data_IF_203861511135
#
_entry.id   IF_203861511135
#
_cell.length_a   1.000
_cell.length_b   1.000
_cell.length_c   1.000
_cell.angle_alpha   90.00
_cell.angle_beta   90.00
_cell.angle_gamma   90.00
#
_symmetry.space_group_name_H-M   'P 1'
#
loop_
_entity.id
_entity.type
_entity.pdbx_description
1 polymer ?
#
# COMPACT_ATOMS: atom_id res chain seq x y z
N UNK A 1 -11.99 -45.76 6.12
CA UNK A 1 -12.07 -44.38 7.17
C UNK A 1 -11.08 -43.82 5.76
N UNK A 2 -11.76 -43.10 5.33
CA UNK A 2 -11.32 -42.22 4.34
C UNK A 2 -10.82 -40.51 5.26
N UNK A 3 -9.41 -40.52 5.19
CA UNK A 3 -9.10 -38.71 6.44
C UNK A 3 -9.52 -37.85 4.84
N UNK A 4 -10.34 -37.26 4.58
CA UNK A 4 -10.69 -35.85 3.97
C UNK A 4 -9.51 -34.66 4.40
N UNK A 5 -8.28 -34.50 4.00
CA UNK A 5 -7.51 -33.84 4.04
C UNK A 5 -8.23 -32.78 3.51
N UNK A 6 -8.61 -31.94 4.49
CA UNK A 6 -9.26 -30.03 3.74
C UNK A 6 -8.11 -29.47 3.88
N UNK A 7 -8.34 -29.49 2.68
CA UNK A 7 -6.99 -28.02 2.16
C UNK A 7 -8.13 -26.87 2.06
N UNK A 8 -7.24 -25.59 2.95
CA UNK A 8 -7.77 -24.56 3.46
C UNK A 8 -7.94 -23.78 2.05
N UNK A 9 -9.89 -23.60 1.39
CA UNK A 9 -9.38 -22.09 -0.07
C UNK A 9 -8.99 -21.06 0.68
N UNK A 10 -8.46 -20.49 0.01
CA UNK A 10 -7.65 -18.86 1.03
C UNK A 10 -9.12 -17.97 0.27
N UNK A 11 -10.05 -18.31 1.23
CA UNK A 11 -10.83 -16.79 1.10
C UNK A 11 -10.35 -16.19 2.22
N UNK A 12 -9.33 -14.93 1.54
CA UNK A 12 -9.02 -13.83 2.02
C UNK A 12 -10.22 -12.59 1.20
N UNK A 13 -11.10 -12.52 2.40
CA UNK A 13 -12.45 -12.11 2.59
C UNK A 13 -11.68 -10.71 3.45
N UNK A 14 -12.12 -10.00 3.26
CA UNK A 14 -11.53 -8.00 3.89
C UNK A 14 -11.36 -7.76 4.97
N UNK A 15 -11.75 -8.45 5.96
CA UNK A 15 -11.64 -8.66 7.78
C UNK A 15 -11.01 -8.99 8.52
N UNK A 16 -9.89 -9.75 7.99
CA UNK A 16 -9.00 -10.49 8.81
C UNK A 16 -7.89 -9.25 9.64
N UNK A 17 -7.73 -8.19 9.85
CA UNK A 17 -6.58 -7.71 10.29
C UNK A 17 -5.23 -8.45 11.01
N UNK A 18 -4.40 -8.06 9.91
CA UNK A 18 -3.44 -8.51 10.06
C UNK A 18 -2.97 -8.56 11.72
N UNK A 19 -2.49 -9.15 12.41
CA UNK A 19 -1.50 -8.92 13.47
C UNK A 19 -0.03 -9.52 13.54
N UNK A 20 0.71 -8.57 13.42
CA UNK A 20 2.58 -8.95 13.53
C UNK A 20 2.66 -9.11 11.88
N UNK A 21 2.68 -10.88 12.04
CA UNK A 21 3.62 -10.82 10.83
C UNK A 21 3.09 -12.39 10.24
N UNK A 22 2.93 -12.89 9.13
CA UNK A 22 2.89 -13.78 8.19
C UNK A 22 3.21 -14.02 6.94
N UNK A 23 4.11 -15.21 6.93
CA UNK A 23 4.51 -15.84 5.41
C UNK A 23 4.05 -17.31 4.94
N UNK A 24 4.07 -16.74 3.15
CA UNK A 24 3.33 -18.32 2.81
C UNK A 24 4.21 -18.24 1.26
N UNK A 25 3.54 -19.73 1.00
CA UNK A 25 4.20 -19.92 -0.24
C UNK A 25 2.82 -19.71 -1.10
N UNK A 26 2.97 -19.16 -2.32
CA UNK A 26 2.40 -18.76 -3.62
C UNK A 26 1.79 -19.88 -4.14
N UNK A 27 0.85 -20.92 -4.16
CA UNK A 27 0.70 -21.59 -5.75
C UNK A 27 -1.06 -21.70 -5.77
N UNK A 28 -1.21 -20.91 -6.84
CA UNK A 28 -2.71 -20.50 -6.76
C UNK A 28 -2.94 -20.58 -7.99
N UNK A 29 -3.69 -21.92 -8.88
CA UNK A 29 -3.98 -21.90 -10.34
C UNK A 29 -4.83 -21.03 -10.33
N UNK A 30 -5.03 -19.98 -11.58
CA UNK A 30 -5.75 -18.80 -11.82
C UNK A 30 -7.05 -18.61 -11.27
N UNK A 31 -6.68 -17.97 -9.81
CA UNK A 31 -7.62 -17.05 -9.23
C UNK A 31 -7.85 -15.52 -10.15
N UNK A 32 -8.99 -15.04 -9.87
CA UNK A 32 -9.48 -13.75 -10.37
C UNK A 32 -8.74 -12.62 -9.63
N UNK A 33 -8.07 -12.12 -9.68
CA UNK A 33 -7.36 -11.46 -9.50
C UNK A 33 -8.17 -10.12 -8.43
N UNK A 34 -7.88 -10.29 -7.15
CA UNK A 34 -8.24 -9.37 -5.81
C UNK A 34 -8.91 -8.30 -6.63
N UNK A 35 -9.74 -7.54 -6.05
CA UNK A 35 -10.11 -6.17 -6.55
C UNK A 35 -9.11 -5.35 -5.90
N UNK A 36 -8.99 -4.26 -6.43
CA UNK A 36 -8.26 -2.89 -5.59
C UNK A 36 -8.62 -2.55 -4.60
N UNK A 37 -7.90 -3.26 -3.50
CA UNK A 37 -8.18 -2.93 -2.23
C UNK A 37 -7.12 -2.36 -1.09
N UNK A 38 -7.51 -1.57 -0.32
CA UNK A 38 -6.44 -1.25 1.20
C UNK A 38 -5.81 -2.29 1.88
N UNK A 39 -4.53 -2.43 2.65
CA UNK A 39 -3.92 -3.43 3.13
C UNK A 39 -3.99 -3.06 4.15
N UNK A 40 -3.90 -3.42 5.10
CA UNK A 40 -3.22 -2.86 6.23
C UNK A 40 -1.85 -3.29 7.09
N UNK A 41 -1.17 -3.84 5.62
CA UNK A 41 0.19 -4.29 6.08
C UNK A 41 1.26 -3.70 4.81
N UNK A 42 2.24 -4.22 4.94
CA UNK A 42 3.46 -3.90 4.45
C UNK A 42 3.23 -5.59 3.44
N UNK A 43 3.84 -5.73 2.27
CA UNK A 43 3.58 -7.12 1.26
C UNK A 43 5.59 -7.08 0.97
N UNK A 44 6.06 -8.13 1.14
CA UNK A 44 7.15 -8.55 0.22
C UNK A 44 6.65 -9.78 -0.26
N UNK A 45 6.39 -9.79 -1.97
CA UNK A 45 6.06 -11.23 -2.31
C UNK A 45 7.36 -11.46 -3.77
N UNK A 46 7.61 -12.34 -3.61
CA UNK A 46 8.94 -13.03 -5.02
C UNK A 46 7.94 -13.88 -6.06
N UNK A 47 7.43 -13.48 -6.91
CA UNK A 47 6.19 -13.67 -7.87
C UNK A 47 6.85 -14.40 -9.25
N UNK A 48 6.46 -15.51 -9.52
CA UNK A 48 7.12 -15.78 -11.42
C UNK A 48 5.74 -16.42 -11.86
N UNK A 49 5.33 -15.71 -12.98
CA UNK A 49 4.10 -15.52 -13.69
C UNK A 49 3.82 -14.53 -14.67
N UNK A 50 3.05 -14.03 -15.20
CA UNK A 50 2.33 -13.15 -16.22
C UNK A 50 1.32 -12.46 -14.77
N UNK A 51 1.79 -11.26 -14.76
CA UNK A 51 0.82 -10.25 -13.94
C UNK A 51 0.99 -8.97 -14.87
N UNK A 52 -0.40 -8.58 -14.39
CA UNK A 52 -0.40 -7.02 -14.45
C UNK A 52 -0.49 -6.36 -12.69
N UNK A 53 -0.03 -5.77 -12.80
CA UNK A 53 0.20 -5.09 -11.19
C UNK A 53 0.10 -2.90 -11.38
N UNK A 54 -1.62 -2.56 -10.88
CA UNK A 54 -1.97 -1.79 -10.45
C UNK A 54 -1.42 -1.34 -9.15
N UNK A 55 -0.40 -0.12 -9.72
CA UNK A 55 -0.27 0.16 -8.27
C UNK A 55 -0.41 2.10 -8.38
N UNK A 56 -0.83 2.61 -7.32
CA UNK A 56 -0.93 3.92 -7.63
C UNK A 56 -1.99 4.35 -8.80
N UNK A 57 -1.22 4.79 -9.43
CA UNK A 57 -1.63 5.26 -10.63
C UNK A 57 -0.96 4.62 -12.03
N UNK A 58 -0.39 3.57 -11.55
CA UNK A 58 0.73 2.92 -13.10
C UNK A 58 0.04 1.16 -13.00
N UNK A 59 0.42 0.73 -14.06
CA UNK A 59 -0.11 -0.17 -14.58
C UNK A 59 1.57 -1.32 -14.90
N UNK A 60 1.95 -2.31 -14.05
CA UNK A 60 3.04 -2.61 -14.78
C UNK A 60 2.93 -4.00 -15.59
N UNK A 61 3.07 -4.75 -16.68
CA UNK A 61 2.57 -6.19 -17.13
C UNK A 61 4.49 -6.82 -17.39
N UNK A 62 4.00 -8.18 -16.65
CA UNK A 62 6.04 -8.55 -16.47
C UNK A 62 5.72 -10.21 -16.90
N UNK A 63 6.52 -10.64 -17.54
CA UNK A 63 6.36 -12.13 -17.86
C UNK A 63 7.30 -12.91 -16.95
N UNK A 64 8.12 -12.22 -15.86
CA UNK A 64 8.72 -12.37 -15.34
C UNK A 64 9.35 -13.03 -13.81
N UNK A 65 10.20 -13.64 -13.42
CA UNK A 65 10.25 -13.60 -12.10
C UNK A 65 10.52 -12.03 -11.29
N UNK A 66 9.78 -11.26 -10.54
CA UNK A 66 9.83 -10.02 -9.64
C UNK A 66 9.69 -10.41 -8.57
N UNK A 67 9.98 -9.45 -7.19
CA UNK A 67 10.07 -9.14 -6.18
C UNK A 67 9.17 -7.26 -6.11
N UNK A 68 8.26 -7.76 -5.21
CA UNK A 68 6.93 -6.47 -5.32
C UNK A 68 6.79 -6.35 -4.08
N UNK A 69 7.28 -4.95 -3.60
CA UNK A 69 6.64 -4.42 -2.92
C UNK A 69 5.66 -3.43 -2.11
N UNK A 70 5.07 -4.26 -1.48
CA UNK A 70 3.46 -3.10 -1.34
C UNK A 70 3.66 -2.39 0.20
N UNK A 71 3.34 -1.20 -0.17
CA UNK A 71 2.87 -0.25 1.02
C UNK A 71 1.26 -0.17 1.53
N UNK A 72 1.06 -0.29 2.53
CA UNK A 72 -0.43 -0.51 2.93
C UNK A 72 -1.22 0.74 2.66
N UNK A 73 -0.33 2.20 2.56
CA UNK A 73 -0.70 3.09 2.23
C UNK A 73 -1.20 3.81 0.57
N UNK A 74 -0.51 2.96 -0.08
CA UNK A 74 -0.68 3.00 -1.37
C UNK A 74 -1.52 1.92 -2.06
N UNK A 75 -2.76 2.33 -2.59
CA UNK A 75 -3.81 1.39 -2.90
C UNK A 75 -3.19 0.41 -4.32
N UNK A 76 -2.98 -0.75 -4.27
CA UNK A 76 -2.53 -1.73 -5.35
C UNK A 76 -3.57 -2.95 -5.55
N UNK A 77 -3.40 -3.14 -7.04
CA UNK A 77 -3.78 -4.59 -7.46
C UNK A 77 -2.82 -5.58 -8.12
N UNK A 78 -3.13 -6.85 -8.44
CA UNK A 78 -2.62 -7.62 -8.86
C UNK A 78 -3.86 -8.76 -9.74
N UNK A 79 -3.50 -8.60 -11.46
CA UNK A 79 -4.04 -9.89 -12.05
C UNK A 79 -2.78 -10.87 -12.05
N UNK A 80 -3.61 -11.74 -12.10
CA UNK A 80 -3.20 -12.86 -12.40
C UNK A 80 -2.76 -13.44 -13.74
N UNK A 81 -2.58 -13.10 -15.08
CA UNK A 81 -2.69 -13.53 -16.31
C UNK A 81 -2.08 -14.76 -16.69
N UNK A 82 -1.34 -15.90 -16.26
CA UNK A 82 -0.90 -17.03 -16.20
C UNK A 82 -1.48 -17.86 -15.90
N UNK A 83 -1.60 -19.33 -16.10
CA UNK A 83 -2.32 -20.74 -16.04
C UNK A 83 -1.53 -21.10 -14.27
N UNK A 84 -0.27 -20.45 -14.36
CA UNK A 84 -0.04 -21.07 -12.88
C UNK A 84 0.99 -19.41 -12.46
N UNK A 85 0.75 -19.65 -11.11
CA UNK A 85 1.28 -18.39 -10.31
C UNK A 85 2.32 -18.88 -8.92
N UNK A 86 3.43 -19.08 -8.95
CA UNK A 86 4.08 -19.74 -7.90
C UNK A 86 5.28 -18.45 -6.98
N UNK A 87 5.10 -18.89 -5.87
CA UNK A 87 6.46 -17.77 -5.25
C UNK A 87 6.33 -17.58 -3.81
N UNK A 88 6.66 -16.58 -3.24
CA UNK A 88 6.44 -16.61 -1.59
C UNK A 88 5.59 -14.94 -1.34
N UNK A 89 5.35 -15.04 -0.61
CA UNK A 89 4.82 -14.01 0.13
C UNK A 89 5.44 -13.83 1.65
N UNK A 90 5.57 -12.45 2.27
CA UNK A 90 5.75 -12.20 3.98
C UNK A 90 4.55 -10.65 4.12
N UNK A 91 4.08 -10.69 4.81
CA UNK A 91 2.80 -9.47 5.36
C UNK A 91 3.44 -9.19 6.41
N UNK A 92 3.86 -7.76 6.56
CA UNK A 92 4.05 -7.31 8.44
C UNK A 92 3.13 -6.43 8.90
N UNK A 93 3.01 -5.76 9.70
CA UNK A 93 2.50 -4.49 10.38
C UNK A 93 3.66 -3.41 10.53
N UNK A 94 3.70 -2.76 10.56
CA UNK A 94 3.92 -1.29 10.49
C UNK A 94 4.80 -1.56 12.32
N UNK A 95 4.07 -1.79 12.94
CA UNK A 95 4.03 -1.98 14.40
C UNK A 95 5.20 -3.10 14.43
N UNK A 96 4.97 -4.14 14.06
CA UNK A 96 5.78 -5.56 13.62
C UNK A 96 7.34 -5.09 13.43
N UNK A 97 7.67 -4.35 12.66
CA UNK A 97 9.14 -3.71 12.39
C UNK A 97 9.69 -2.62 13.14
N UNK A 98 8.72 -1.54 13.16
CA UNK A 98 8.85 -0.77 14.69
C UNK A 98 9.84 -0.74 16.13
N UNK A 99 9.63 -1.95 16.52
CA UNK A 99 10.38 -2.71 17.54
C UNK A 99 11.76 -2.49 17.25
N UNK A 100 12.23 -2.26 16.64
CA UNK A 100 13.85 -2.03 16.26
C UNK A 100 14.45 -0.70 15.78
N UNK A 101 14.84 -0.04 15.81
CA UNK A 101 14.99 1.56 15.62
C UNK A 101 15.82 1.39 14.17
N UNK A 102 16.44 0.58 13.75
CA UNK A 102 17.17 -0.04 12.92
C UNK A 102 16.33 -0.42 11.45
N UNK A 103 14.96 -0.72 11.38
CA UNK A 103 14.47 -1.32 10.93
C UNK A 103 13.36 0.01 10.28
N UNK A 104 12.97 1.00 11.16
CA UNK A 104 11.90 2.33 10.48
C UNK A 104 12.38 2.75 9.20
N UNK A 105 13.80 3.12 9.52
CA UNK A 105 14.54 3.76 8.12
C UNK A 105 14.52 3.04 6.57
N UNK A 106 14.27 1.77 7.22
CA UNK A 106 13.71 0.65 5.58
C UNK A 106 12.51 0.69 5.25
N UNK A 107 11.82 1.11 5.78
CA UNK A 107 10.29 1.51 5.60
C UNK A 107 10.23 2.65 4.48
N UNK A 108 11.08 3.35 5.04
CA UNK A 108 11.15 5.00 4.31
C UNK A 108 11.90 4.83 3.01
N UNK A 109 12.35 3.31 2.50
CA UNK A 109 13.59 3.01 1.28
C UNK A 109 12.88 3.30 0.05
N UNK A 110 13.57 3.56 -1.16
CA UNK A 110 12.55 3.65 -2.38
C UNK A 110 11.91 2.60 -2.61
N UNK A 111 11.55 1.48 -1.93
CA UNK A 111 10.97 0.58 -2.69
C UNK A 111 9.50 0.13 -1.96
N UNK A 112 9.27 1.25 -0.63
CA UNK A 112 8.15 1.27 -0.45
C UNK A 112 7.63 2.25 -0.62
N UNK A 113 8.25 3.64 -1.00
CA UNK A 113 7.89 5.19 -1.19
C UNK A 113 6.91 5.34 -2.48
N UNK A 114 6.08 6.34 -2.40
CA UNK A 114 5.18 6.64 -3.44
C UNK A 114 6.08 7.34 -4.53
N UNK A 115 5.72 6.66 -6.00
CA UNK A 115 6.59 7.62 -6.96
C UNK A 115 8.23 6.42 -6.44
N UNK A 116 8.64 5.48 -6.20
CA UNK A 116 10.14 4.82 -6.13
C UNK A 116 9.24 3.36 -7.04
N UNK A 117 10.40 2.64 -6.73
CA UNK A 117 10.36 1.43 -8.13
C UNK A 117 9.72 0.62 -7.31
N UNK A 118 8.63 0.13 -6.84
CA UNK A 118 7.86 -0.93 -6.21
C UNK A 118 7.64 -2.60 -6.69
N UNK A 119 8.22 -2.34 -8.08
CA UNK A 119 8.77 -4.09 -8.89
C UNK A 119 9.84 -4.13 -9.18
N UNK A 120 10.95 -5.09 -8.74
CA UNK A 120 12.26 -5.57 -9.11
C UNK A 120 12.13 -6.92 -10.47
N UNK A 121 12.73 -6.84 -11.34
CA UNK A 121 13.27 -7.69 -12.09
C UNK A 121 14.35 -8.92 -11.43
N UNK A 122 13.96 -9.92 -11.30
CA UNK A 122 14.72 -11.27 -10.54
C UNK A 122 15.04 -12.32 -11.55
N UNK A 123 16.89 -12.61 -11.58
CA UNK A 123 17.15 -13.62 -12.61
C UNK A 123 17.67 -14.67 -11.60
N UNK A 124 17.52 -16.10 -12.51
CA UNK A 124 17.50 -17.36 -11.69
C UNK A 124 18.07 -17.41 -10.09
N UNK A 125 19.45 -16.45 -10.18
CA UNK A 125 20.49 -17.02 -8.89
C UNK A 125 19.78 -15.84 -7.70
N UNK A 126 19.55 -14.88 -8.44
CA UNK A 126 19.04 -14.25 -7.20
C UNK A 126 17.78 -14.57 -6.37
N UNK A 127 16.69 -15.34 -7.28
CA UNK A 127 15.91 -16.01 -7.29
C UNK A 127 15.73 -17.37 -5.95
N UNK A 128 16.96 -17.87 -6.58
CA UNK A 128 16.99 -18.95 -5.65
C UNK A 128 17.57 -18.25 -3.46
N UNK A 129 18.30 -17.40 -4.16
CA UNK A 129 18.83 -16.76 -2.49
C UNK A 129 17.54 -16.09 -1.99
N UNK A 130 16.89 -15.34 -2.31
CA UNK A 130 15.15 -14.59 -2.17
C UNK A 130 14.32 -15.71 -1.54
N UNK A 131 14.46 -17.00 -2.49
CA UNK A 131 13.75 -17.94 -2.22
C UNK A 131 13.63 -18.45 -0.89
N UNK A 132 14.94 -18.34 -1.06
CA UNK A 132 15.62 -19.39 0.54
C UNK A 132 15.47 -18.10 1.99
N UNK A 133 15.42 -16.91 2.26
CA UNK A 133 15.03 -16.23 3.16
C UNK A 133 13.76 -16.53 3.46
N UNK A 134 12.22 -16.58 2.42
CA UNK A 134 11.19 -16.83 2.40
C UNK A 134 10.96 -18.27 3.03
N UNK A 135 11.97 -19.05 3.20
CA UNK A 135 11.78 -20.39 3.26
C UNK A 135 11.85 -20.39 4.68
N UNK A 136 13.06 -19.75 4.79
CA UNK A 136 13.33 -19.33 6.67
C UNK A 136 12.39 -18.72 7.81
N UNK A 137 12.00 -17.82 6.84
CA UNK A 137 10.61 -17.00 7.27
C UNK A 137 9.26 -17.93 7.65
N UNK A 138 9.44 -19.32 7.01
CA UNK A 138 8.30 -19.34 7.07
C UNK A 138 8.22 -20.55 7.75
N UNK A 139 9.19 -21.27 8.06
CA UNK A 139 9.54 -22.10 8.80
C UNK A 139 10.09 -21.69 10.48
N UNK A 140 10.14 -20.35 10.39
CA UNK A 140 10.28 -19.89 12.20
C UNK A 140 9.01 -19.48 12.52
N UNK A 141 8.41 -18.85 11.87
CA UNK A 141 7.00 -18.60 12.25
C UNK A 141 6.02 -19.71 12.76
N UNK A 142 6.47 -20.70 12.53
CA UNK A 142 6.05 -22.19 13.09
C UNK A 142 6.80 -22.50 14.22
N UNK A 143 8.30 -22.08 14.71
CA UNK A 143 8.81 -22.38 16.07
C UNK A 143 7.93 -21.51 17.12
N UNK A 144 8.32 -22.58 18.06
CA UNK A 144 8.06 -21.77 19.44
C UNK A 144 9.56 -21.05 20.42
N UNK A 145 10.26 -20.85 19.61
CA UNK A 145 11.31 -20.26 19.92
C UNK A 145 10.80 -18.76 20.18
N UNK A 146 11.21 -18.30 22.11
CA UNK A 146 10.88 -17.34 22.36
C UNK A 146 11.10 -15.79 21.54
N UNK A 147 12.70 -15.28 20.77
CA UNK A 147 12.79 -14.50 19.50
C UNK A 147 12.70 -14.63 18.41
N UNK A 148 11.60 -15.31 17.81
CA UNK A 148 11.34 -15.53 16.82
C UNK A 148 11.44 -14.65 15.73
N UNK A 149 9.82 -13.68 16.57
CA UNK A 149 9.78 -12.10 15.87
C UNK A 149 11.35 -11.57 15.37
N UNK A 150 12.09 -11.36 16.38
CA UNK A 150 13.27 -10.86 16.22
C UNK A 150 14.37 -11.51 14.92
N UNK A 151 14.39 -12.55 14.99
CA UNK A 151 14.61 -13.49 13.34
C UNK A 151 14.01 -13.21 12.55
N UNK A 152 12.59 -13.10 12.61
CA UNK A 152 11.77 -12.59 11.57
C UNK A 152 11.83 -10.74 11.04
N UNK A 153 11.85 -10.40 11.67
CA UNK A 153 12.76 -8.65 11.87
C UNK A 153 13.91 -9.11 10.65
N UNK A 154 14.77 -9.63 11.08
CA UNK A 154 16.08 -9.77 10.47
C UNK A 154 15.90 -10.38 9.29
N UNK A 155 15.16 -11.25 8.64
CA UNK A 155 14.74 -11.82 7.78
C UNK A 155 14.40 -10.76 6.71
N UNK A 156 13.21 -9.97 6.98
CA UNK A 156 12.81 -8.96 6.53
C UNK A 156 13.62 -7.71 5.95
N UNK A 157 14.45 -7.43 6.93
CA UNK A 157 15.56 -6.49 6.80
C UNK A 157 16.75 -7.03 5.79
N UNK A 158 17.08 -8.21 5.64
CA UNK A 158 17.56 -8.83 4.84
C UNK A 158 17.39 -8.88 3.22
N UNK A 159 15.82 -8.79 3.42
CA UNK A 159 15.35 -8.85 1.81
C UNK A 159 15.23 -7.66 1.18
N UNK A 160 14.90 -6.94 2.05
CA UNK A 160 15.03 -5.41 1.63
C UNK A 160 16.33 -4.75 1.46
N UNK A 161 17.44 -5.25 1.69
CA UNK A 161 19.23 -4.66 1.65
C UNK A 161 19.52 -5.90 0.50
N UNK A 162 18.80 -6.76 0.06
CA UNK A 162 19.08 -7.33 -0.91
C UNK A 162 18.78 -7.43 -2.15
N UNK A 163 17.03 -6.26 -1.92
CA UNK A 163 16.49 -5.70 -2.97
C UNK A 163 17.15 -4.28 -3.33
N UNK A 164 17.77 -3.49 -2.37
CA UNK A 164 18.15 -2.22 -2.33
C UNK A 164 19.81 -2.30 -3.47
N UNK A 165 20.48 -3.60 -2.79
CA UNK A 165 21.41 -3.86 -3.72
C UNK A 165 21.52 -3.80 -5.21
N UNK A 166 19.79 -4.30 -5.68
CA UNK A 166 19.59 -5.27 -6.99
C UNK A 166 18.98 -3.50 -7.84
N UNK A 167 18.99 -2.44 -7.10
CA UNK A 167 18.41 -1.36 -7.84
C UNK A 167 20.01 -0.58 -8.37
N UNK A 168 19.31 -0.16 -9.45
CA UNK A 168 20.46 0.24 -10.31
C UNK A 168 20.90 2.12 -9.63
N UNK A 169 22.52 1.78 -9.16
CA UNK A 169 22.69 3.01 -8.73
C UNK A 169 22.18 4.80 -9.00
N UNK A 170 21.73 4.78 -10.17
CA UNK A 170 21.13 6.09 -10.83
C UNK A 170 19.62 6.32 -10.09
N UNK A 171 19.39 4.93 -9.75
CA UNK A 171 18.17 5.64 -8.89
C UNK A 171 18.20 6.22 -7.65
N UNK A 172 18.84 6.30 -6.65
CA UNK A 172 19.67 6.35 -5.40
C UNK A 172 20.12 8.19 -5.95
N UNK A 173 20.07 8.23 -7.24
CA UNK A 173 20.64 9.57 -7.61
C UNK A 173 19.73 10.43 -7.82
N UNK A 174 18.42 9.71 -8.23
CA UNK A 174 17.15 11.03 -8.79
C UNK A 174 16.48 11.12 -7.34
N UNK A 175 16.63 11.25 -6.34
CA UNK A 175 16.07 11.78 -4.92
C UNK A 175 17.14 12.81 -4.82
N UNK A 176 17.86 13.44 -5.45
CA UNK A 176 18.49 14.34 -5.30
C UNK A 176 18.14 15.59 -5.65
N UNK A 177 16.90 15.55 -6.12
CA UNK A 177 15.81 16.62 -6.39
C UNK A 177 14.67 17.02 -5.66
N UNK A 178 15.23 18.19 -5.17
CA UNK A 178 14.30 18.86 -3.99
C UNK A 178 12.99 19.22 -4.22
N UNK A 179 12.35 18.84 -5.81
CA UNK A 179 10.85 18.64 -5.52
C UNK A 179 10.42 17.21 -5.74
N UNK A 180 11.05 16.41 -6.05
CA UNK A 180 10.89 15.02 -6.15
C UNK A 180 11.10 14.91 -4.32
N UNK A 181 11.86 14.88 -3.48
CA UNK A 181 12.03 14.82 -2.46
C UNK A 181 10.64 15.17 -1.53
N UNK A 182 10.23 16.85 -1.75
CA UNK A 182 9.01 17.36 -1.02
C UNK A 182 7.87 17.11 -1.58
N UNK A 183 7.73 16.69 -2.89
CA UNK A 183 6.62 15.98 -3.15
C UNK A 183 6.00 14.33 -2.50
N UNK A 184 7.10 13.65 -2.66
CA UNK A 184 7.17 12.11 -1.79
C UNK A 184 6.90 12.41 -0.33
N UNK A 185 7.34 13.39 0.77
CA UNK A 185 7.03 14.10 1.63
C UNK A 185 5.52 14.57 1.79
N UNK A 186 5.20 14.90 0.78
CA UNK A 186 3.34 15.64 0.73
C UNK A 186 2.72 14.16 0.34
N UNK A 187 3.03 13.59 0.01
CA UNK A 187 1.88 11.87 -0.42
C UNK A 187 2.20 11.17 0.60
N UNK A 188 3.26 11.32 1.00
CA UNK A 188 3.13 10.13 2.31
C UNK A 188 2.36 10.93 3.49
N UNK A 189 2.60 12.13 3.86
CA UNK A 189 1.54 13.26 4.66
C UNK A 189 0.16 12.74 4.20
N UNK A 190 -0.29 13.18 3.11
CA UNK A 190 -1.53 12.59 2.83
C UNK A 190 -2.07 11.61 3.14
N UNK A 191 -1.22 10.24 2.67
CA UNK A 191 -1.87 9.10 2.90
C UNK A 191 -1.94 8.42 4.62
N UNK A 192 -0.88 9.03 5.12
CA UNK A 192 -1.31 9.34 6.34
C UNK A 192 -2.18 9.65 8.08
N UNK A 193 -3.19 10.73 6.89
CA UNK A 193 -4.51 10.84 7.18
C UNK A 193 -5.52 9.97 7.56
N UNK A 194 -5.12 9.08 6.58
CA UNK A 194 -6.45 7.89 6.24
C UNK A 194 -5.64 6.33 6.45
N UNK A 195 -6.45 5.60 6.92
CA UNK A 195 -7.94 5.23 7.00
C UNK A 195 -8.65 6.81 8.10
N UNK A 196 -10.11 6.48 7.93
CA UNK A 196 -10.45 7.31 9.04
C UNK A 196 -11.47 6.32 9.64
N UNK A 197 -10.64 6.09 10.80
CA UNK A 197 -11.96 4.56 11.21
C UNK A 197 -12.60 5.14 12.15
N UNK A 198 -12.65 6.36 12.91
CA UNK A 198 -13.64 7.05 13.77
C UNK A 198 -14.29 8.20 13.74
N UNK A 199 -15.63 8.45 13.82
CA UNK A 199 -16.84 9.56 13.51
C UNK A 199 -16.22 10.99 14.00
N UNK A 200 -15.20 10.72 15.12
CA UNK A 200 -14.97 11.56 16.08
C UNK A 200 -13.55 11.97 15.37
N UNK A 201 -12.69 11.10 14.66
CA UNK A 201 -11.53 12.06 13.93
C UNK A 201 -11.74 12.76 12.49
N UNK A 202 -11.42 13.69 12.47
CA UNK A 202 -11.72 14.82 11.56
C UNK A 202 -9.98 15.02 10.87
N UNK A 203 -10.34 15.08 9.27
CA UNK A 203 -8.75 15.35 8.77
C UNK A 203 -8.58 16.58 8.73
N UNK A 204 -6.71 16.54 9.31
CA UNK A 204 -6.03 17.85 10.13
C UNK A 204 -6.09 18.90 8.29
N UNK A 205 -5.21 18.52 7.60
CA UNK A 205 -4.57 18.83 6.91
C UNK A 205 -5.43 18.64 5.47
N UNK A 206 -6.29 19.44 4.56
CA UNK A 206 -7.22 19.95 4.08
C UNK A 206 -7.09 20.51 2.52
N UNK A 207 -6.10 21.67 2.57
CA UNK A 207 -5.87 22.49 1.58
C UNK A 207 -3.87 22.08 1.26
N UNK A 208 -3.99 22.35 0.05
CA UNK A 208 -2.60 22.58 -0.08
C UNK A 208 -1.78 23.51 0.94
N UNK A 209 -2.21 24.75 1.42
CA UNK A 209 -1.79 25.56 2.09
C UNK A 209 -1.33 24.69 3.27
N UNK A 210 -2.42 24.09 4.13
CA UNK A 210 -1.96 23.08 5.07
C UNK A 210 -0.40 22.42 4.96
N UNK A 211 -0.82 21.49 4.12
CA UNK A 211 0.63 20.84 4.13
C UNK A 211 1.67 21.55 4.14
N UNK A 212 1.81 22.57 3.34
CA UNK A 212 2.86 23.68 2.87
C UNK A 212 3.23 23.99 4.33
N UNK A 213 2.12 24.52 4.88
CA UNK A 213 2.55 25.03 6.38
C UNK A 213 3.37 23.90 7.24
N UNK A 214 2.95 22.56 7.29
CA UNK A 214 3.13 21.47 7.93
C UNK A 214 4.43 20.88 7.61
N UNK A 215 4.86 21.06 6.18
CA UNK A 215 6.21 21.18 5.28
C UNK A 215 7.02 21.99 5.58
N UNK A 216 7.12 23.49 6.22
CA UNK A 216 7.56 24.76 6.22
C UNK A 216 8.59 25.12 4.86
N UNK A 217 7.51 25.19 4.01
CA UNK A 217 8.09 25.43 2.67
C UNK A 217 6.39 26.28 1.88
N UNK A 218 6.64 27.07 0.73
CA UNK A 218 5.88 28.07 0.37
C UNK A 218 4.91 27.20 -0.17
N UNK A 219 3.42 27.54 -0.33
CA UNK A 219 2.44 26.90 -0.85
C UNK A 219 2.88 26.72 -2.75
N UNK A 220 3.40 27.72 -3.37
CA UNK A 220 3.63 28.21 -4.79
C UNK A 220 4.73 26.80 -4.80
N UNK A 221 5.62 26.72 -4.20
CA UNK A 221 6.80 25.93 -4.38
C UNK A 221 6.33 24.38 -4.43
N UNK A 222 5.87 24.08 -3.12
CA UNK A 222 4.68 22.96 -3.08
C UNK A 222 4.33 22.42 -4.20
N UNK A 223 3.09 23.25 -4.49
CA UNK A 223 2.34 22.80 -6.08
C UNK A 223 3.04 22.80 -7.40
N UNK A 224 4.16 23.37 -7.53
CA UNK A 224 4.99 23.58 -8.34
C UNK A 224 5.59 22.01 -8.92
N UNK A 225 6.43 21.55 -7.28
CA UNK A 225 7.09 20.26 -7.33
C UNK A 225 6.36 19.20 -7.40
N UNK A 226 4.80 19.22 -6.68
CA UNK A 226 3.77 18.44 -7.36
C UNK A 226 3.30 18.47 -8.14
N UNK A 227 3.17 18.83 -9.15
CA UNK A 227 3.00 19.08 -10.48
C UNK A 227 3.91 19.10 -11.43
N UNK A 228 4.95 18.93 -11.53
CA UNK A 228 6.36 18.65 -12.21
C UNK A 228 6.47 17.19 -11.95
N UNK A 229 6.56 16.46 -10.96
CA UNK A 229 6.87 15.16 -10.35
C UNK A 229 6.14 14.34 -10.95
N UNK A 230 4.32 14.91 -10.57
CA UNK A 230 3.11 13.87 -10.61
C UNK A 230 2.43 14.21 -11.92
N UNK A 231 2.82 15.29 -12.59
CA UNK A 231 1.89 15.58 -13.75
C UNK A 231 0.42 16.24 -13.16
N UNK A 232 0.01 15.96 -11.63
CA UNK A 232 -1.08 17.02 -10.99
C UNK A 232 -1.01 17.79 -10.24
N UNK A 233 -2.01 18.76 -9.91
CA UNK A 233 -2.37 19.08 -8.91
C UNK A 233 -1.82 18.55 -7.27
N UNK A 234 -1.46 19.29 -6.54
CA UNK A 234 -1.57 19.24 -4.64
C UNK A 234 -3.01 19.21 -4.46
N UNK A 235 -3.78 19.93 -4.95
CA UNK A 235 -5.35 20.06 -4.74
C UNK A 235 -5.90 19.07 -5.61
N UNK A 236 -5.32 18.37 -6.62
CA UNK A 236 -6.19 17.28 -7.38
C UNK A 236 -5.41 16.21 -6.63
N UNK A 237 -4.64 15.87 -5.77
CA UNK A 237 -4.37 14.62 -4.76
C UNK A 237 -5.32 14.56 -3.94
N UNK A 238 -5.30 15.39 -3.02
CA UNK A 238 -5.70 15.92 -2.01
C UNK A 238 -7.34 15.25 -2.55
N UNK A 239 -8.16 15.89 -3.22
CA UNK A 239 -9.31 15.68 -3.87
C UNK A 239 -9.63 14.25 -4.12
N UNK A 240 -8.76 13.60 -4.69
CA UNK A 240 -8.82 12.25 -5.47
C UNK A 240 -8.58 11.11 -4.19
N UNK A 241 -7.75 11.68 -2.91
CA UNK A 241 -7.87 11.06 -2.02
C UNK A 241 -8.82 10.82 -0.57
N UNK A 242 -9.81 12.15 -0.60
CA UNK A 242 -10.74 12.49 0.23
C UNK A 242 -11.91 11.78 -0.68
N UNK A 243 -11.93 11.60 -1.92
CA UNK A 243 -13.05 10.69 -2.91
C UNK A 243 -13.23 9.20 -2.36
N UNK A 244 -11.98 9.05 -2.91
CA UNK A 244 -11.63 7.20 -2.14
C UNK A 244 -12.06 7.26 -0.62
N UNK A 245 -11.71 7.73 0.48
CA UNK A 245 -12.05 7.70 1.52
C UNK A 245 -13.69 7.81 1.70
N UNK A 246 -14.16 9.16 1.17
CA UNK A 246 -15.45 9.17 1.19
C UNK A 246 -16.18 7.79 0.53
N UNK A 247 -15.85 7.28 -0.56
CA UNK A 247 -16.62 5.57 -0.89
C UNK A 247 -16.25 4.55 -0.34
N UNK A 248 -15.17 4.38 0.68
CA UNK A 248 -14.87 3.52 1.44
C UNK A 248 -15.90 3.11 2.46
N UNK A 249 -15.88 4.64 3.32
CA UNK A 249 -16.74 4.62 4.18
C UNK A 249 -18.05 4.62 3.58
N UNK A 250 -18.35 5.34 2.56
CA UNK A 250 -20.38 5.41 2.41
C UNK A 250 -20.56 3.30 2.14
N UNK A 251 -19.36 2.47 1.59
CA UNK A 251 -19.55 1.26 1.14
C UNK A 251 -19.54 0.21 2.36
N UNK A 252 -18.95 0.74 3.46
CA UNK A 252 -18.19 -0.49 3.90
C UNK A 252 -18.63 0.08 5.56
N UNK A 253 -19.45 1.42 5.84
CA UNK A 253 -19.62 1.79 7.18
C UNK A 253 -20.72 2.01 7.32
N UNK A 254 -22.11 1.89 8.38
CA UNK A 254 -23.17 2.50 8.54
C UNK A 254 -23.47 3.91 9.16
N UNK A 255 -22.02 5.17 8.98
CA UNK A 255 -22.34 6.23 8.86
C UNK A 255 -23.21 7.06 8.46
N UNK A 256 -23.59 7.78 8.87
CA UNK A 256 -24.90 8.91 7.88
C UNK A 256 -23.86 9.84 7.17
N UNK A 257 -24.50 10.32 6.50
CA UNK A 257 -23.71 11.30 5.29
C UNK A 257 -22.80 12.56 5.80
N UNK A 258 -23.86 12.79 6.78
CA UNK A 258 -23.59 13.73 7.78
C UNK A 258 -22.12 13.52 8.24
N UNK A 259 -21.99 12.74 8.98
CA UNK A 259 -21.08 12.13 9.84
C UNK A 259 -19.78 11.85 9.11
N UNK A 260 -19.69 11.55 7.91
CA UNK A 260 -18.58 11.04 6.79
C UNK A 260 -18.55 12.31 6.54
N UNK A 261 -19.14 13.69 6.29
CA UNK A 261 -18.70 14.74 6.02
C UNK A 261 -17.80 15.55 6.64
N UNK A 262 -18.38 15.20 8.06
CA UNK A 262 -17.20 15.76 9.29
C UNK A 262 -15.86 15.25 9.52
N UNK A 263 -15.96 13.70 9.57
CA UNK A 263 -14.77 13.22 9.56
C UNK A 263 -14.01 13.51 8.38
N UNK A 264 -14.16 13.67 6.65
CA UNK A 264 -13.42 13.87 6.19
C UNK A 264 -13.47 15.78 6.29
N UNK A 265 -13.45 16.17 7.21
CA UNK A 265 -13.27 17.56 7.37
C UNK A 265 -14.13 18.96 6.71
N UNK A 266 -15.08 18.16 6.68
CA UNK A 266 -16.30 19.42 5.61
C UNK A 266 -16.97 20.28 6.69
N UNK A 267 -17.21 21.55 6.82
CA UNK A 267 -17.50 22.21 8.28
C UNK A 267 -19.25 21.96 7.01
N UNK A 268 -20.08 21.94 6.85
CA UNK A 268 -21.36 21.70 6.61
C UNK A 268 -22.00 20.26 5.68
N UNK A 269 -22.29 19.51 5.48
CA UNK A 269 -22.51 18.10 4.88
C UNK A 269 -23.09 18.32 3.14
N UNK A 270 -23.68 19.87 2.89
CA UNK A 270 -24.31 20.34 2.10
C UNK A 270 -22.83 20.62 1.03
N UNK A 271 -21.50 21.16 1.87
CA UNK A 271 -20.15 21.38 1.17
C UNK A 271 -19.67 19.53 0.61
N UNK A 272 -19.75 18.62 1.11
CA UNK A 272 -19.42 17.45 0.89
C UNK A 272 -19.99 16.87 0.01
N UNK A 273 -21.81 17.46 0.19
CA UNK A 273 -22.33 16.33 -1.09
C UNK A 273 -22.17 17.56 -2.17
N UNK A 274 -21.87 18.75 -2.71
CA UNK A 274 -21.63 19.07 -3.63
C UNK A 274 -20.08 18.79 -4.30
N UNK A 275 -18.95 18.66 -3.01
CA UNK A 275 -18.07 18.38 -3.56
C UNK A 275 -18.00 16.92 -4.04
N UNK A 276 -18.35 16.08 -3.81
CA UNK A 276 -18.77 14.24 -4.28
C UNK A 276 -19.14 14.63 -5.58
N UNK A 277 -20.42 15.05 -5.65
CA UNK A 277 -21.36 15.41 -6.78
C UNK A 277 -20.49 15.94 -8.12
N UNK A 278 -19.27 17.26 -7.54
CA UNK A 278 -18.67 17.67 -8.65
C UNK A 278 -17.80 16.62 -8.97
N UNK A 279 -17.08 16.21 -7.99
CA UNK A 279 -15.84 15.09 -8.61
C UNK A 279 -16.11 13.63 -9.07
N UNK A 280 -17.16 12.90 -8.79
CA UNK A 280 -17.79 11.41 -9.13
C UNK A 280 -18.84 11.83 -10.28
N UNK A 281 -19.65 12.69 -10.05
CA UNK A 281 -21.01 12.93 -11.09
C UNK A 281 -22.12 11.94 -10.31
N UNK A 282 -21.84 11.67 -9.19
CA UNK A 282 -23.30 10.96 -8.36
C UNK A 282 -23.48 11.87 -6.87
N UNK A 283 -24.23 11.42 -6.31
CA UNK A 283 -24.36 11.87 -4.87
C UNK A 283 -24.12 10.91 -3.75
N UNK A 284 -23.74 10.82 -2.75
CA UNK A 284 -23.14 10.58 -1.75
C UNK A 284 -24.54 9.30 -1.54
N UNK A 285 -25.51 9.45 -1.59
CA UNK A 285 -26.45 8.17 -1.10
C UNK A 285 -26.65 7.65 -2.41
N UNK A 286 -26.64 8.09 -3.48
CA UNK A 286 -26.95 6.21 -4.98
C UNK A 286 -25.49 5.71 -4.30
N UNK A 287 -24.64 6.05 -4.03
CA UNK A 287 -23.06 5.02 -3.76
C UNK A 287 -23.57 3.73 -2.82
N UNK A 288 -24.56 4.44 -2.17
CA UNK A 288 -24.56 3.18 -0.81
C UNK A 288 -25.75 2.94 -0.79
N UNK A 289 -26.71 2.97 -1.91
CA UNK A 289 -27.99 2.06 -2.26
C UNK A 289 -27.57 0.87 -3.16
N UNK A 290 -26.28 1.18 -4.13
CA UNK A 290 -25.68 -0.21 -4.48
C UNK A 290 -25.29 -1.08 -4.29
N UNK A 291 -25.08 -1.10 -2.46
CA UNK A 291 -24.91 -2.27 -1.88
C UNK A 291 -25.29 -2.98 -0.88
N UNK A 292 -26.75 -2.26 -0.80
CA UNK A 292 -27.92 -2.96 -0.33
C UNK A 292 -29.08 -3.24 -1.30
#
# INVERSE_FOLDING_TARGET
MNKQRHTPTSDFNSEVRLKGFKAYEIDSKTGKGHGYSRKDFYKISLNTGNYIFHYADRSFETDKTILFFGNPHIPYSCEVVSPTNVGYASLFTEDFLKLSERSEGLLHSPLFQIGGTPILAINKAQRKDLAAIFQKMIAEQETDYQYKDEIIRNYINLLIHEALKMQPSESYTQQKNAAARITSVFLELLERQFPIESTQQSLELKAAQDFARHLNVHVNYLNSAVKEITGKTTTGHIAERIISEAKALLQHTDWNIAEIAYALGFEYPTYFNNFFKKKTGYIPKSIRAVHL
#
